data_IF_215193784674
#
_entry.id   IF_215193784674
#
_cell.length_a   1.000
_cell.length_b   1.000
_cell.length_c   1.000
_cell.angle_alpha   90.00
_cell.angle_beta   90.00
_cell.angle_gamma   90.00
#
_symmetry.space_group_name_H-M   'P 1'
#
loop_
_entity.id
_entity.type
_entity.pdbx_description
1 polymer ?
#
# COMPACT_ATOMS: atom_id res chain seq x y z
N UNK A 1 13.96 22.02 -30.38
CA UNK A 1 13.81 21.19 -29.49
C UNK A 1 12.86 19.78 -29.33
N UNK A 2 13.83 18.47 -29.63
CA UNK A 2 13.32 17.34 -30.52
C UNK A 2 12.56 16.74 -29.22
N UNK A 3 11.75 16.55 -28.71
CA UNK A 3 10.99 16.00 -27.14
C UNK A 3 11.48 14.15 -27.55
N UNK A 4 12.32 13.94 -27.40
CA UNK A 4 12.79 12.58 -27.38
C UNK A 4 11.79 11.60 -26.59
N UNK A 5 10.59 11.20 -27.26
CA UNK A 5 9.53 10.15 -26.72
C UNK A 5 10.20 9.14 -26.04
N UNK A 6 10.97 9.16 -25.39
CA UNK A 6 11.38 7.48 -25.19
C UNK A 6 10.30 6.79 -24.68
N UNK A 7 9.89 6.26 -25.17
CA UNK A 7 9.00 4.74 -25.19
C UNK A 7 9.69 4.01 -24.28
N UNK A 8 8.74 3.57 -22.64
CA UNK A 8 9.30 3.03 -22.25
C UNK A 8 8.78 1.31 -22.31
N UNK A 9 9.42 0.25 -22.16
CA UNK A 9 8.60 -1.52 -22.19
C UNK A 9 8.32 -1.50 -21.22
N UNK A 10 6.97 -2.51 -21.34
CA UNK A 10 6.18 -3.07 -20.32
C UNK A 10 6.98 -3.18 -18.84
N UNK A 11 7.86 -3.61 -19.11
CA UNK A 11 8.76 -4.76 -17.89
C UNK A 11 9.27 -3.16 -16.73
N UNK A 12 9.63 -1.80 -17.59
CA UNK A 12 10.18 -0.73 -17.42
C UNK A 12 9.02 -0.33 -16.20
N UNK A 13 7.97 -0.11 -16.86
CA UNK A 13 6.96 0.00 -16.33
C UNK A 13 6.47 -0.30 -15.50
N UNK A 14 6.36 -1.62 -15.16
CA UNK A 14 6.19 -2.31 -13.97
C UNK A 14 7.16 -1.84 -12.71
N UNK A 15 8.38 -1.89 -12.80
CA UNK A 15 9.37 -1.44 -12.26
C UNK A 15 9.45 -0.08 -11.88
N UNK A 16 8.85 0.08 -12.61
CA UNK A 16 8.74 1.96 -11.73
C UNK A 16 7.37 2.02 -11.08
N UNK A 17 6.44 1.39 -11.04
CA UNK A 17 4.80 1.13 -10.32
C UNK A 17 5.63 0.28 -9.50
N UNK A 18 6.21 -0.82 -9.22
CA UNK A 18 6.90 -0.48 -8.03
C UNK A 18 7.63 0.11 -6.69
N UNK A 19 8.18 0.37 -7.67
CA UNK A 19 9.34 1.52 -7.10
C UNK A 19 8.21 2.92 -6.46
N UNK A 20 7.44 3.04 -7.47
CA UNK A 20 6.72 3.93 -6.57
C UNK A 20 5.48 3.68 -5.62
N UNK A 21 5.83 2.68 -5.55
CA UNK A 21 4.28 1.62 -4.73
C UNK A 21 4.97 1.72 -3.17
N UNK A 22 6.65 1.20 -3.17
CA UNK A 22 7.46 0.98 -2.23
C UNK A 22 7.52 2.20 -1.70
N UNK A 23 7.92 3.21 -2.48
CA UNK A 23 7.77 4.75 -2.24
C UNK A 23 7.18 5.37 -1.02
N UNK A 24 5.80 4.90 -1.92
CA UNK A 24 4.48 5.57 -1.16
C UNK A 24 4.41 4.83 0.25
N UNK A 25 4.44 3.59 -0.06
CA UNK A 25 3.97 2.50 1.41
C UNK A 25 5.46 2.92 2.73
N UNK A 26 6.27 3.33 2.13
CA UNK A 26 7.61 4.04 3.23
C UNK A 26 7.35 5.38 4.10
N UNK A 27 6.54 6.64 2.57
CA UNK A 27 6.71 7.36 3.28
C UNK A 27 4.96 7.67 3.76
N UNK A 28 4.05 6.96 3.83
CA UNK A 28 3.05 6.44 4.80
C UNK A 28 2.88 6.17 6.34
N UNK A 29 2.72 7.28 6.91
CA UNK A 29 2.89 7.03 8.40
C UNK A 29 1.88 6.49 9.17
N UNK A 30 2.06 5.63 10.10
CA UNK A 30 0.99 5.19 10.94
C UNK A 30 -0.34 5.85 11.37
N UNK A 31 -0.19 7.14 11.64
CA UNK A 31 -0.89 8.27 11.09
C UNK A 31 -2.27 7.93 10.05
N UNK A 32 -1.30 8.43 8.91
CA UNK A 32 -1.97 7.99 7.96
C UNK A 32 -2.40 6.84 7.40
N UNK A 33 -2.22 5.63 7.74
CA UNK A 33 -2.86 4.65 8.22
C UNK A 33 -4.28 4.40 9.01
N UNK A 34 -3.95 5.08 10.40
CA UNK A 34 -5.29 4.73 10.76
C UNK A 34 -6.27 5.91 10.50
N UNK A 35 -6.11 6.77 9.75
CA UNK A 35 -6.86 8.03 9.25
C UNK A 35 -7.52 6.87 8.10
N UNK A 36 -6.80 6.14 6.78
CA UNK A 36 -7.64 5.54 5.73
C UNK A 36 -8.50 4.43 6.49
N UNK A 37 -8.09 3.77 7.47
CA UNK A 37 -8.52 2.83 8.22
C UNK A 37 -9.93 3.11 8.76
N UNK A 38 -10.24 4.59 9.58
CA UNK A 38 -11.40 4.74 10.06
C UNK A 38 -12.16 5.26 9.17
N UNK A 39 -11.74 6.42 7.54
CA UNK A 39 -12.33 6.81 7.01
C UNK A 39 -13.41 5.50 6.23
N UNK A 40 -12.86 4.35 6.22
CA UNK A 40 -13.31 2.63 5.30
C UNK A 40 -14.37 2.68 5.98
N UNK A 41 -15.33 2.45 5.76
CA UNK A 41 -16.62 2.19 6.17
C UNK A 41 -16.61 0.21 6.40
N UNK A 42 -16.24 -0.19 5.34
CA UNK A 42 -16.22 -1.43 4.95
C UNK A 42 -14.21 -2.73 5.44
N UNK A 43 -13.93 -1.33 6.55
CA UNK A 43 -12.70 -2.22 7.58
C UNK A 43 -12.98 -1.85 8.76
N UNK A 44 -13.37 -3.13 9.59
CA UNK A 44 -13.23 -3.17 11.07
C UNK A 44 -12.18 -2.88 11.68
N UNK A 45 -12.83 -2.03 12.47
CA UNK A 45 -11.50 -1.55 13.63
C UNK A 45 -11.30 -2.87 15.02
N UNK A 46 -10.85 -3.55 14.37
CA UNK A 46 -10.60 -4.69 15.43
C UNK A 46 -9.38 -3.95 16.64
N UNK A 47 -9.64 -4.69 18.08
CA UNK A 47 -9.11 -4.61 18.98
C UNK A 47 -8.08 -5.38 19.04
N UNK A 48 -7.16 -4.88 19.93
CA UNK A 48 -5.85 -6.01 19.78
C UNK A 48 -6.29 -7.18 20.14
N UNK A 49 -7.63 -7.65 20.99
CA UNK A 49 -8.05 -8.41 21.41
C UNK A 49 -8.34 -9.39 20.63
N UNK A 50 -9.28 -9.02 19.41
CA UNK A 50 -9.90 -9.56 18.69
C UNK A 50 -8.59 -10.13 17.60
N UNK A 51 -8.06 -9.14 17.56
CA UNK A 51 -7.01 -9.73 16.17
C UNK A 51 -5.70 -10.54 17.15
N UNK A 52 -6.02 -11.06 18.35
CA UNK A 52 -5.56 -11.83 18.91
C UNK A 52 -5.81 -13.66 18.22
N UNK A 53 -7.30 -13.38 18.37
CA UNK A 53 -8.86 -14.44 17.94
C UNK A 53 -8.06 -14.92 16.28
N UNK A 54 -7.57 -13.87 15.67
CA UNK A 54 -7.69 -14.54 13.92
C UNK A 54 -6.18 -15.28 14.35
N UNK A 55 -4.85 -15.19 15.03
CA UNK A 55 -3.92 -15.79 14.77
C UNK A 55 -3.66 -17.17 15.10
N UNK A 56 -4.92 -17.91 15.67
CA UNK A 56 -5.10 -19.16 15.78
C UNK A 56 -5.43 -20.12 14.55
N UNK A 57 -5.72 -19.45 13.24
CA UNK A 57 -5.98 -20.22 12.26
C UNK A 57 -4.71 -20.67 11.06
N UNK A 58 -3.61 -20.36 11.81
CA UNK A 58 -2.07 -21.08 11.20
C UNK A 58 -2.28 -22.55 11.78
N UNK A 59 -2.68 -23.59 11.02
CA UNK A 59 -2.45 -24.94 11.71
C UNK A 59 -2.23 -25.71 10.08
#
# INVERSE_FOLDING_TARGET
>A
MSDNITRLSLNQIRKLRSLSNSKKFNDTSEEDIQKQIADDPDLYELTDEELAEFNLSRK
#
